data_IF_263617600477
#
_entry.id   IF_263617600477
#
_cell.length_a   1.000
_cell.length_b   1.000
_cell.length_c   1.000
_cell.angle_alpha   90.00
_cell.angle_beta   90.00
_cell.angle_gamma   90.00
#
_symmetry.space_group_name_H-M   'P 1'
#
loop_
_entity.id
_entity.type
_entity.pdbx_description
1 polymer ?
#
# COMPACT_ATOMS: atom_id res chain seq x y z
N UNK A 1 19.76 15.43 22.09
CA UNK A 1 18.30 15.49 23.26
C UNK A 1 16.95 14.57 22.31
N UNK A 2 17.18 15.30 21.09
CA UNK A 2 15.98 14.54 20.19
C UNK A 2 15.82 13.24 19.99
N UNK A 3 16.60 12.86 19.24
CA UNK A 3 17.02 11.21 19.43
C UNK A 3 16.79 10.18 20.74
N UNK A 4 17.35 10.68 21.71
CA UNK A 4 17.18 10.39 22.83
C UNK A 4 15.39 10.23 23.67
N UNK A 5 14.76 11.94 23.00
CA UNK A 5 13.49 11.52 23.60
C UNK A 5 12.74 10.62 22.66
N UNK A 6 13.23 10.00 21.56
CA UNK A 6 12.18 9.54 20.30
C UNK A 6 12.49 7.99 20.69
N UNK A 7 14.13 7.43 21.61
CA UNK A 7 14.27 6.39 21.56
C UNK A 7 13.00 5.46 22.89
N UNK A 8 12.97 6.89 23.71
CA UNK A 8 12.42 6.64 24.79
C UNK A 8 10.84 6.75 24.63
N UNK A 9 10.36 7.51 23.54
CA UNK A 9 8.69 6.72 22.77
C UNK A 9 8.69 5.55 22.29
N UNK A 10 9.53 5.05 21.41
CA UNK A 10 9.73 3.66 20.65
C UNK A 10 9.82 2.76 21.60
N UNK A 11 10.54 2.56 22.81
CA UNK A 11 10.93 1.39 23.74
C UNK A 11 9.53 1.43 24.65
N UNK A 12 8.87 2.40 25.22
CA UNK A 12 7.93 2.44 25.79
C UNK A 12 6.49 2.00 24.90
N UNK A 13 5.96 2.71 23.60
CA UNK A 13 5.68 1.46 22.45
C UNK A 13 5.91 0.09 22.35
N UNK A 14 7.22 -0.25 22.04
CA UNK A 14 7.54 -1.55 21.93
C UNK A 14 7.60 -2.72 23.35
N UNK A 15 7.11 -1.69 24.37
CA UNK A 15 6.56 -3.12 25.52
C UNK A 15 5.18 -3.48 25.52
N UNK A 16 4.43 -2.81 24.39
CA UNK A 16 2.96 -3.15 23.94
C UNK A 16 2.32 -3.74 22.99
N UNK A 17 3.63 -3.97 22.09
CA UNK A 17 3.72 -4.69 20.85
C UNK A 17 4.07 -5.45 20.45
N UNK A 18 4.00 -6.57 19.69
CA UNK A 18 4.65 -7.92 18.97
C UNK A 18 5.68 -7.02 18.43
N UNK A 19 5.63 -6.65 17.35
CA UNK A 19 6.75 -5.77 17.04
C UNK A 19 6.54 -4.38 16.73
N UNK A 20 7.59 -3.86 16.74
CA UNK A 20 7.80 -2.46 16.08
C UNK A 20 9.20 -2.29 15.40
N UNK A 21 8.96 -1.84 14.07
CA UNK A 21 10.19 -1.34 12.96
C UNK A 21 9.38 -0.21 12.81
N UNK A 22 10.68 0.74 12.79
CA UNK A 22 10.64 2.28 12.28
C UNK A 22 11.75 2.72 12.07
N UNK A 23 11.69 3.48 10.72
CA UNK A 23 12.78 4.14 10.42
C UNK A 23 11.77 6.00 9.76
N UNK A 24 13.34 6.77 10.11
CA UNK A 24 12.43 8.13 9.41
C UNK A 24 13.57 8.66 8.99
N UNK A 25 13.27 9.79 8.02
CA UNK A 25 14.40 10.94 7.39
C UNK A 25 13.87 12.25 7.73
N UNK A 26 14.59 12.86 8.73
CA UNK A 26 14.41 14.21 8.78
C UNK A 26 15.59 15.71 7.78
N UNK A 27 14.80 15.87 6.59
CA UNK A 27 15.93 16.56 5.74
C UNK A 27 16.19 18.22 6.65
N UNK A 28 15.64 18.30 7.38
CA UNK A 28 15.93 19.62 7.81
C UNK A 28 17.05 19.80 9.17
N UNK A 29 17.43 18.29 9.40
CA UNK A 29 18.88 17.88 10.69
C UNK A 29 19.50 17.31 9.92
N UNK A 30 19.00 16.39 8.77
CA UNK A 30 19.83 15.49 8.23
C UNK A 30 20.31 14.37 8.63
N UNK A 31 18.80 14.10 9.56
CA UNK A 31 19.18 12.64 10.49
C UNK A 31 17.78 11.88 9.73
N UNK A 32 19.01 10.45 9.48
CA UNK A 32 18.49 9.00 9.16
C UNK A 32 18.22 8.52 10.65
N UNK A 33 17.06 7.62 10.95
CA UNK A 33 17.22 6.99 11.93
C UNK A 33 16.02 5.85 11.94
N UNK A 34 16.92 4.64 12.81
CA UNK A 34 16.11 3.38 12.87
C UNK A 34 16.05 3.02 13.58
N UNK A 35 15.22 1.85 14.27
CA UNK A 35 14.55 1.12 15.43
C UNK A 35 14.09 0.14 15.24
N UNK A 36 14.10 -1.21 15.76
CA UNK A 36 13.60 -2.17 15.77
C UNK A 36 13.50 -2.84 17.30
N UNK A 37 12.34 -3.41 17.51
CA UNK A 37 11.75 -4.01 19.06
C UNK A 37 12.88 -5.30 19.01
N UNK A 38 13.12 -5.92 17.81
CA UNK A 38 14.32 -7.53 17.89
C UNK A 38 15.56 -6.67 17.70
N UNK A 39 16.58 -7.44 17.40
CA UNK A 39 17.63 -6.95 17.51
C UNK A 39 18.70 -7.02 16.37
N UNK A 40 17.31 -7.69 15.31
CA UNK A 40 17.60 -7.51 13.67
C UNK A 40 17.05 -6.13 12.66
N UNK A 41 17.54 -5.08 12.81
CA UNK A 41 17.10 -4.13 12.14
C UNK A 41 16.56 -4.36 10.74
N UNK A 42 17.42 -5.13 10.02
CA UNK A 42 16.98 -5.41 8.89
C UNK A 42 15.60 -6.42 8.35
N UNK A 43 14.96 -7.00 9.74
CA UNK A 43 14.35 -8.42 9.60
C UNK A 43 13.18 -7.50 8.66
N UNK A 44 12.89 -8.15 7.64
CA UNK A 44 12.00 -7.93 6.73
C UNK A 44 10.23 -8.02 7.10
N UNK A 45 9.37 -7.12 6.81
CA UNK A 45 7.92 -7.25 7.17
C UNK A 45 6.65 -7.04 5.78
N UNK A 46 5.95 -7.76 5.83
CA UNK A 46 5.29 -8.01 5.07
C UNK A 46 4.19 -6.01 4.77
N UNK A 47 4.57 -5.53 3.49
CA UNK A 47 4.05 -4.09 3.34
C UNK A 47 2.80 -4.25 3.40
N UNK A 48 1.83 -5.55 3.51
CA UNK A 48 0.24 -4.68 3.44
C UNK A 48 -0.05 -4.14 2.08
N UNK A 49 -0.88 -2.98 2.61
CA UNK A 49 -1.23 -1.90 1.09
C UNK A 49 -0.74 -0.59 1.11
N UNK A 50 0.49 -0.73 1.54
CA UNK A 50 1.60 0.12 1.46
C UNK A 50 2.37 0.22 -0.26
N UNK A 51 2.36 -1.25 -0.72
CA UNK A 51 2.75 -2.27 -1.67
C UNK A 51 1.50 -1.07 -2.69
N UNK A 52 0.39 -1.10 -2.48
CA UNK A 52 -0.29 0.10 -3.84
C UNK A 52 0.41 1.23 -4.17
N UNK A 53 1.27 2.00 -3.16
CA UNK A 53 2.07 3.06 -4.00
C UNK A 53 3.30 2.82 -4.63
N UNK A 54 3.71 1.96 -4.76
CA UNK A 54 4.81 1.45 -5.45
C UNK A 54 3.98 1.10 -6.93
N UNK A 55 2.76 0.09 -7.08
CA UNK A 55 2.57 0.18 -8.18
C UNK A 55 1.69 0.76 -8.78
N UNK A 56 1.46 2.20 -8.19
CA UNK A 56 0.76 3.50 -8.49
C UNK A 56 1.81 4.16 -8.97
N UNK A 57 2.96 3.93 -8.74
CA UNK A 57 4.48 5.17 -9.29
C UNK A 57 4.62 4.47 -10.54
N UNK A 58 4.71 3.14 -10.54
CA UNK A 58 5.16 2.46 -11.75
C UNK A 58 3.95 2.46 -12.98
N UNK A 59 2.82 2.56 -12.38
CA UNK A 59 1.64 3.78 -13.90
C UNK A 59 1.97 4.55 -13.76
N UNK A 60 2.35 5.89 -13.27
CA UNK A 60 3.15 6.82 -13.50
C UNK A 60 4.17 7.14 -14.46
N UNK A 61 4.93 6.31 -14.31
CA UNK A 61 6.18 5.83 -15.18
C UNK A 61 5.50 5.79 -16.33
N UNK A 62 4.83 4.69 -16.39
CA UNK A 62 4.27 4.05 -18.03
C UNK A 62 3.61 5.47 -18.33
N UNK A 63 2.60 6.36 -18.07
CA UNK A 63 2.37 7.42 -18.28
C UNK A 63 3.21 8.89 -18.71
N UNK A 64 3.97 9.02 -17.76
CA UNK A 64 5.63 9.46 -18.24
C UNK A 64 6.33 8.87 -19.65
N UNK A 65 6.17 7.98 -19.87
CA UNK A 65 6.85 6.95 -21.25
C UNK A 65 5.89 7.23 -22.43
N UNK A 66 4.52 7.75 -21.92
CA UNK A 66 3.62 8.01 -22.91
C UNK A 66 3.07 6.89 -23.33
N UNK A 67 2.97 5.60 -22.59
CA UNK A 67 2.58 4.17 -23.37
C UNK A 67 1.24 4.58 -22.69
N UNK A 68 0.82 4.58 -21.90
CA UNK A 68 -0.59 4.95 -21.17
C UNK A 68 -0.90 6.42 -20.47
N UNK A 69 -2.25 6.99 -20.98
CA UNK A 69 -2.39 7.84 -19.80
C UNK A 69 -3.84 7.44 -18.57
N UNK A 70 -4.17 8.40 -18.27
CA UNK A 70 -5.26 8.11 -16.75
C UNK A 70 -6.61 7.89 -17.28
N UNK A 71 -7.00 8.74 -18.64
CA UNK A 71 -8.06 7.58 -19.82
C UNK A 71 -7.87 6.97 -20.24
N UNK A 72 -6.68 6.04 -20.56
CA UNK A 72 -6.67 5.01 -21.24
C UNK A 72 -7.82 3.92 -20.83
N UNK A 73 -8.40 3.04 -21.81
CA UNK A 73 -9.78 1.61 -21.67
C UNK A 73 -8.61 0.80 -20.77
N UNK A 74 -9.10 0.11 -20.11
CA UNK A 74 -8.38 -1.10 -19.44
C UNK A 74 -8.63 -2.43 -20.22
N UNK A 75 -9.37 -2.61 -21.11
CA UNK A 75 -9.75 -3.60 -22.30
C UNK A 75 -8.88 -3.49 -23.10
N UNK A 76 -8.66 -2.30 -23.38
CA UNK A 76 -7.88 -1.72 -24.96
C UNK A 76 -6.17 -2.27 -24.28
N UNK A 77 -5.46 -3.04 -23.60
CA UNK A 77 -4.38 -3.25 -22.47
C UNK A 77 -4.31 -4.86 -22.35
N UNK A 78 -5.46 -5.07 -21.66
CA UNK A 78 -5.55 -6.18 -21.34
C UNK A 78 -6.13 -7.56 -21.99
N UNK A 79 -5.36 -8.37 -21.99
CA UNK A 79 -5.79 -9.84 -23.14
C UNK A 79 -7.62 -9.84 -23.07
N UNK A 80 -8.66 -10.65 -24.25
CA UNK A 80 -9.22 -10.33 -24.88
C UNK A 80 -10.03 -11.08 -23.90
N UNK A 81 -11.13 -10.47 -22.78
CA UNK A 81 -11.96 -11.86 -21.77
C UNK A 81 -11.75 -11.86 -20.64
N UNK A 82 -10.82 -11.10 -20.52
CA UNK A 82 -10.06 -11.50 -18.68
C UNK A 82 -10.66 -10.30 -17.81
N UNK A 83 -11.60 -9.39 -19.04
CA UNK A 83 -12.57 -8.18 -17.83
C UNK A 83 -13.74 -8.71 -17.84
N UNK A 84 -14.06 -10.24 -18.33
CA UNK A 84 -15.35 -10.27 -18.57
C UNK A 84 -16.01 -11.01 -17.21
N UNK A 85 -17.42 -9.94 -16.80
CA UNK A 85 -18.46 -10.40 -15.83
C UNK A 85 -17.76 -9.76 -14.73
N UNK A 86 -17.27 -9.00 -14.55
CA UNK A 86 -16.28 -8.48 -13.47
C UNK A 86 -16.89 -7.00 -12.83
N UNK A 87 -17.74 -6.37 -14.33
CA UNK A 87 -18.11 -5.20 -13.95
C UNK A 87 -19.42 -5.17 -14.73
N UNK A 88 -20.58 -5.97 -14.57
CA UNK A 88 -22.17 -6.27 -14.35
C UNK A 88 -22.55 -5.65 -13.08
N UNK A 89 -23.65 -4.27 -13.27
CA UNK A 89 -24.41 -3.76 -12.52
C UNK A 89 -25.71 -4.40 -13.34
N UNK A 90 -26.43 -4.71 -12.74
CA UNK A 90 -28.08 -4.58 -12.98
C UNK A 90 -28.23 -5.46 -13.99
N UNK A 91 -27.40 -6.44 -14.70
CA UNK A 91 -27.30 -6.60 -15.69
C UNK A 91 -26.82 -6.66 -17.06
N UNK A 92 -26.02 -5.25 -16.78
CA UNK A 92 -25.26 -4.89 -17.56
C UNK A 92 -24.05 -4.56 -17.71
N UNK A 93 -23.09 -5.12 -18.66
CA UNK A 93 -21.37 -5.10 -18.39
C UNK A 93 -20.96 -3.82 -18.96
N UNK A 94 -19.92 -2.96 -17.74
CA UNK A 94 -19.36 -1.94 -18.04
C UNK A 94 -18.12 -1.72 -18.41
N UNK A 95 -17.61 -2.94 -18.64
CA UNK A 95 -15.83 -2.73 -18.57
C UNK A 95 -15.43 -1.90 -19.89
N UNK A 96 -16.28 -1.50 -20.47
CA UNK A 96 -15.56 -0.79 -21.79
C UNK A 96 -15.78 0.65 -21.01
N UNK A 97 -16.17 1.01 -20.44
CA UNK A 97 -16.03 2.02 -19.51
C UNK A 97 -14.52 2.51 -18.36
N UNK A 98 -14.51 1.37 -18.16
CA UNK A 98 -13.54 1.32 -17.25
C UNK A 98 -11.87 1.95 -17.25
N UNK A 99 -11.35 2.94 -16.83
CA UNK A 99 -10.23 3.83 -16.86
C UNK A 99 -9.13 3.30 -15.90
N UNK A 100 -7.61 3.84 -16.93
CA UNK A 100 -6.72 3.84 -15.76
C UNK A 100 -6.84 4.38 -14.10
N UNK A 101 -7.62 5.88 -14.20
CA UNK A 101 -8.05 6.34 -13.19
C UNK A 101 -8.90 5.93 -12.20
N UNK A 102 -9.46 5.16 -13.14
CA UNK A 102 -11.00 4.41 -11.86
C UNK A 102 -9.96 3.47 -11.48
N UNK A 103 -9.39 2.69 -11.25
CA UNK A 103 -8.56 1.79 -10.50
C UNK A 103 -8.21 2.03 -9.84
N UNK A 104 -6.72 3.25 -10.03
CA UNK A 104 -6.11 4.03 -9.01
C UNK A 104 -6.74 4.82 -8.24
N UNK A 105 -8.27 5.52 -8.29
CA UNK A 105 -8.89 6.33 -7.41
C UNK A 105 -10.27 4.70 -6.54
N UNK A 106 -9.81 4.06 -6.82
CA UNK A 106 -10.50 2.92 -6.15
C UNK A 106 -12.14 3.41 -6.64
N UNK A 107 -12.45 3.67 -7.85
CA UNK A 107 -13.60 4.14 -8.35
C UNK A 107 -14.35 3.44 -10.01
N UNK A 108 -13.73 1.95 -10.06
CA UNK A 108 -13.96 1.36 -11.35
C UNK A 108 -15.27 0.52 -10.87
N UNK A 109 -15.57 0.45 -9.78
CA UNK A 109 -16.88 -0.19 -8.92
C UNK A 109 -16.67 -1.88 -9.01
N UNK A 110 -15.81 -2.10 -9.56
CA UNK A 110 -15.14 -3.43 -9.22
C UNK A 110 -14.71 -3.63 -7.86
N UNK A 111 -15.75 -5.00 -7.48
CA UNK A 111 -16.09 -5.57 -5.95
C UNK A 111 -13.97 -5.79 -5.68
N UNK A 112 -14.52 -6.37 -4.29
CA UNK A 112 -12.99 -6.54 -3.43
C UNK A 112 -12.83 -8.13 -3.11
N UNK A 113 -11.91 -8.82 -3.84
CA UNK A 113 -12.23 -10.31 -3.47
C UNK A 113 -11.37 -10.22 -1.63
N UNK A 114 -10.46 -9.66 -1.32
CA UNK A 114 -9.93 -9.34 0.09
C UNK A 114 -10.84 -9.28 1.06
N UNK A 115 -11.47 -8.27 1.47
CA UNK A 115 -12.18 -7.68 2.56
C UNK A 115 -14.04 -7.44 2.32
N UNK A 116 -14.52 -7.67 1.00
CA UNK A 116 -15.61 -7.74 0.78
C UNK A 116 -16.60 -8.68 1.38
N UNK A 117 -17.70 -8.15 2.22
CA UNK A 117 -18.70 -8.74 3.14
C UNK A 117 -19.87 -9.61 2.03
N UNK A 118 -19.57 -8.52 0.71
CA UNK A 118 -20.84 -9.18 -0.07
C UNK A 118 -20.02 -10.14 -1.24
N UNK A 119 -20.59 -11.64 -0.65
CA UNK A 119 -19.78 -13.01 -1.52
C UNK A 119 -20.97 -13.86 -0.96
N UNK A 120 -21.28 -14.71 -2.19
CA UNK A 120 -22.07 -15.68 -2.67
C UNK A 120 -21.96 -16.48 -1.38
N UNK A 121 -20.73 -17.55 -1.55
CA UNK A 121 -20.29 -18.52 -0.48
C UNK A 121 -19.34 -18.19 0.52
N UNK A 122 -18.28 -18.65 0.87
CA UNK A 122 -16.79 -18.30 1.37
C UNK A 122 -16.39 -17.45 1.25
N UNK A 123 -16.23 -16.29 2.41
CA UNK A 123 -15.25 -15.17 2.36
C UNK A 123 -13.64 -15.67 2.45
N UNK A 124 -13.05 -15.19 1.68
CA UNK A 124 -11.59 -14.97 1.14
C UNK A 124 -10.78 -14.90 2.25
N UNK A 125 -10.64 -14.40 3.13
CA UNK A 125 -9.88 -14.13 4.63
C UNK A 125 -10.12 -15.88 5.10
N UNK A 126 -11.33 -16.33 4.88
CA UNK A 126 -11.47 -17.77 5.50
C UNK A 126 -10.70 -18.90 4.38
N UNK A 127 -11.09 -18.91 3.30
CA UNK A 127 -10.11 -19.66 2.32
C UNK A 127 -9.03 -19.91 2.61
N UNK A 128 -8.02 -18.21 2.16
CA UNK A 128 -6.51 -18.16 2.68
C UNK A 128 -6.35 -18.49 3.98
N UNK A 129 -6.86 -18.62 5.06
CA UNK A 129 -6.32 -19.49 6.25
C UNK A 129 -6.70 -20.88 6.49
N UNK A 130 -7.52 -21.33 6.06
CA UNK A 130 -8.07 -22.48 5.61
C UNK A 130 -7.01 -23.41 4.58
N UNK A 131 -5.97 -22.94 3.65
CA UNK A 131 -5.41 -23.30 2.74
C UNK A 131 -4.10 -22.31 2.82
N UNK A 132 -3.23 -22.32 3.86
CA UNK A 132 -2.05 -21.43 4.02
C UNK A 132 -1.17 -21.69 2.52
N UNK A 133 -1.14 -23.29 2.49
CA UNK A 133 -0.31 -23.51 1.00
C UNK A 133 -0.58 -23.13 -0.16
N UNK A 134 -1.43 -22.56 -0.49
CA UNK A 134 -1.84 -22.63 -1.62
C UNK A 134 -1.11 -21.11 -2.65
N UNK A 135 -1.19 -20.81 -3.79
CA UNK A 135 -0.13 -19.55 -4.06
C UNK A 135 -1.49 -19.73 -4.78
N UNK A 136 -2.42 -18.14 -4.87
CA UNK A 136 -3.22 -17.69 -5.67
C UNK A 136 -2.61 -16.96 -6.79
N UNK A 137 -2.62 -16.91 -7.44
CA UNK A 137 -2.53 -16.52 -8.83
C UNK A 137 -3.32 -15.06 -9.06
N UNK A 138 -2.66 -14.02 -9.93
CA UNK A 138 -3.75 -12.84 -10.46
C UNK A 138 -4.68 -13.16 -10.58
N UNK A 139 -4.75 -14.28 -11.89
CA UNK A 139 -6.20 -14.74 -12.60
C UNK A 139 -7.07 -15.56 -11.52
N UNK A 140 -7.15 -16.30 -10.74
CA UNK A 140 -7.86 -16.71 -9.39
C UNK A 140 -8.00 -15.62 -8.56
N UNK A 141 -7.82 -14.82 -8.63
CA UNK A 141 -8.27 -13.65 -7.76
C UNK A 141 -9.19 -12.95 -8.29
N UNK A 142 -9.45 -12.53 -10.26
CA UNK A 142 -9.94 -12.38 -11.12
C UNK A 142 -11.42 -13.25 -10.50
N UNK A 143 -11.08 -14.29 -10.89
CA UNK A 143 -12.29 -15.55 -11.19
C UNK A 143 -12.63 -15.87 -9.70
N UNK A 144 -12.12 -15.51 -8.68
CA UNK A 144 -12.74 -15.44 -7.32
C UNK A 144 -13.40 -14.10 -7.17
N UNK A 145 -13.63 -13.18 -8.07
CA UNK A 145 -14.47 -11.49 -7.95
C UNK A 145 -15.52 -12.11 -9.07
N UNK A 146 -15.17 -12.58 -9.98
CA UNK A 146 -15.78 -12.90 -10.66
C UNK A 146 -17.26 -13.58 -10.85
N UNK A 147 -16.72 -14.78 -9.92
CA UNK A 147 -18.14 -16.21 -9.33
C UNK A 147 -18.42 -16.08 -8.16
N UNK A 148 -17.77 -15.05 -7.36
CA UNK A 148 -18.20 -15.31 -5.90
C UNK A 148 -18.77 -13.27 -5.81
N UNK A 149 -18.62 -12.83 -6.19
CA UNK A 149 -19.16 -11.39 -5.95
C UNK A 149 -19.63 -11.03 -7.02
N UNK A 150 -20.53 -9.34 -7.03
CA UNK A 150 -20.81 -8.38 -7.83
C UNK A 150 -20.44 -7.29 -8.22
N UNK A 151 -20.57 -6.75 -8.74
CA UNK A 151 -19.68 -5.40 -9.23
C UNK A 151 -20.54 -4.19 -8.18
N UNK A 152 -20.10 -2.99 -7.72
CA UNK A 152 -20.53 -2.32 -7.00
C UNK A 152 -21.04 -1.08 -7.47
N UNK A 153 -20.77 -0.73 -8.10
CA UNK A 153 -21.39 0.31 -9.42
C UNK A 153 -21.00 0.85 -10.52
N UNK A 154 -21.54 1.46 -11.43
CA UNK A 154 -20.99 1.61 -12.96
C UNK A 154 -19.76 2.23 -12.33
N UNK A 155 -18.23 2.23 -13.43
CA UNK A 155 -17.26 3.07 -13.51
C UNK A 155 -17.34 4.22 -12.91
N UNK A 156 -16.75 5.24 -12.24
CA UNK A 156 -16.70 6.61 -11.96
C UNK A 156 -17.89 7.49 -11.04
N UNK A 157 -18.59 6.58 -10.38
CA UNK A 157 -19.86 6.40 -9.67
C UNK A 157 -19.95 6.25 -8.04
N UNK A 158 -18.89 5.43 -7.98
CA UNK A 158 -19.04 5.74 -6.29
C UNK A 158 -17.34 5.35 -5.85
N UNK A 159 -16.78 5.37 -5.14
CA UNK A 159 -15.63 4.82 -3.95
C UNK A 159 -16.12 3.97 -3.57
N UNK A 160 -14.78 2.87 -3.96
CA UNK A 160 -15.23 1.76 -3.16
C UNK A 160 -13.85 0.93 -3.30
N UNK A 161 -12.90 1.29 -2.17
CA UNK A 161 -11.55 0.55 -1.93
C UNK A 161 -11.74 -1.08 -2.45
N UNK A 162 -10.81 -1.32 -3.59
CA UNK A 162 -10.57 -2.46 -3.70
C UNK A 162 -9.39 -3.44 -4.31
N UNK A 163 -8.92 -4.06 -3.53
CA UNK A 163 -7.40 -5.12 -4.04
C UNK A 163 -7.12 -5.43 -5.64
N UNK A 164 -9.01 -5.79 -5.83
CA UNK A 164 -8.61 -6.77 -7.28
C UNK A 164 -8.74 -5.65 -8.19
N UNK A 165 -8.84 -4.54 -7.99
CA UNK A 165 -8.49 -3.23 -8.89
C UNK A 165 -6.94 -3.38 -8.92
N UNK A 166 -6.17 -3.27 -8.17
CA UNK A 166 -4.91 -3.40 -8.22
C UNK A 166 -4.11 -4.57 -8.94
N UNK A 167 -4.73 -5.54 -8.95
CA UNK A 167 -4.64 -7.11 -9.28
C UNK A 167 -4.75 -6.41 -11.05
N UNK A 168 -5.66 -5.65 -11.40
CA UNK A 168 -5.71 -5.45 -12.75
C UNK A 168 -4.61 -4.53 -13.19
N UNK A 169 -4.40 -3.75 -12.47
CA UNK A 169 -3.18 -2.91 -12.62
C UNK A 169 -1.81 -3.21 -12.43
N UNK A 170 -1.57 -4.37 -11.67
CA UNK A 170 -0.36 -5.19 -12.05
C UNK A 170 -0.52 -6.00 -13.70
N UNK A 171 -1.40 -6.60 -14.00
CA UNK A 171 -1.57 -7.18 -14.94
C UNK A 171 -1.84 -6.48 -16.18
N UNK A 172 -1.90 -5.40 -16.09
CA UNK A 172 -1.62 -3.90 -16.89
C UNK A 172 -0.61 -3.90 -17.33
N UNK A 173 0.23 -3.72 -16.02
CA UNK A 173 1.87 -3.25 -16.08
C UNK A 173 2.74 -3.92 -16.63
N UNK A 174 1.89 -5.50 -16.54
CA UNK A 174 2.95 -6.70 -17.54
C UNK A 174 2.69 -6.45 -18.53
N UNK A 175 1.60 -6.56 -19.03
CA UNK A 175 1.45 -6.35 -20.39
C UNK A 175 1.88 -5.16 -21.51
N UNK A 176 2.33 -3.96 -20.34
CA UNK A 176 2.97 -2.48 -21.07
C UNK A 176 4.34 -2.78 -21.20
N UNK A 177 4.99 -3.36 -20.07
CA UNK A 177 6.31 -3.77 -19.92
C UNK A 177 6.56 -4.83 -20.71
N UNK A 178 5.69 -5.82 -20.88
CA UNK A 178 6.36 -7.47 -21.16
C UNK A 178 7.19 -8.00 -20.27
N UNK A 179 6.98 -7.82 -19.35
CA UNK A 179 7.87 -7.85 -18.15
C UNK A 179 6.90 -9.07 -17.08
N UNK A 180 7.53 -9.88 -16.15
CA UNK A 180 6.40 -10.26 -14.80
C UNK A 180 6.49 -8.75 -13.67
N UNK A 181 5.81 -8.89 -13.11
CA UNK A 181 5.26 -7.73 -11.82
C UNK A 181 6.96 -7.47 -11.04
N UNK A 182 7.00 -8.43 -10.82
CA UNK A 182 8.77 -8.62 -9.89
C UNK A 182 9.76 -8.30 -10.56
N UNK A 183 9.45 -8.59 -12.07
CA UNK A 183 11.12 -7.67 -13.03
C UNK A 183 10.69 -5.93 -12.99
N UNK A 184 9.50 -5.81 -13.15
CA UNK A 184 9.02 -4.51 -13.15
C UNK A 184 9.52 -3.61 -12.26
N UNK A 185 9.08 -3.99 -10.66
CA UNK A 185 9.56 -3.67 -9.75
C UNK A 185 11.05 -3.43 -9.25
N UNK A 186 11.88 -4.31 -9.50
CA UNK A 186 13.27 -4.38 -9.70
C UNK A 186 14.03 -3.41 -10.48
N UNK A 187 13.43 -3.27 -11.67
CA UNK A 187 14.09 -2.51 -12.75
C UNK A 187 13.47 -1.05 -12.64
N UNK A 188 12.40 -0.98 -12.15
CA UNK A 188 11.83 0.36 -11.74
C UNK A 188 11.48 1.08 -10.35
N UNK A 189 11.38 0.45 -9.57
CA UNK A 189 12.07 0.93 -8.46
C UNK A 189 12.89 0.14 -7.53
N UNK A 190 13.34 -0.65 -7.11
CA UNK A 190 14.48 -1.24 -6.10
C UNK A 190 15.51 -0.81 -6.67
N UNK A 191 16.21 -1.02 -7.87
CA UNK A 191 17.71 -0.99 -8.27
C UNK A 191 17.45 0.86 -8.01
N UNK A 192 16.62 1.93 -8.47
CA UNK A 192 16.59 3.15 -8.68
C UNK A 192 16.86 3.76 -7.25
N UNK A 193 16.02 3.01 -6.73
CA UNK A 193 15.91 3.33 -5.08
C UNK A 193 16.93 2.61 -4.21
N UNK A 194 17.90 1.94 -5.14
CA UNK A 194 19.08 1.14 -3.98
C UNK A 194 18.33 0.48 -2.69
N UNK A 195 16.57 -0.64 -2.84
CA UNK A 195 16.01 -0.95 -2.09
C UNK A 195 16.73 -2.23 -2.17
N UNK A 196 17.42 -3.15 -1.66
CA UNK A 196 18.34 -4.18 -1.71
C UNK A 196 17.72 -5.54 -1.34
N UNK A 197 16.91 -5.02 -0.21
CA UNK A 197 15.98 -5.99 0.59
C UNK A 197 14.43 -6.28 0.59
N UNK A 198 13.76 -5.67 -0.50
CA UNK A 198 12.67 -5.77 -1.09
C UNK A 198 12.62 -6.49 -2.09
N UNK A 199 11.38 -7.64 -2.50
CA UNK A 199 10.82 -8.41 -3.12
C UNK A 199 9.51 -8.97 -3.40
N UNK A 200 9.21 -9.04 -4.42
CA UNK A 200 7.62 -9.56 -4.42
C UNK A 200 7.30 -10.60 -3.97
N UNK A 201 6.72 -10.73 -2.25
CA UNK A 201 6.46 -11.90 -1.78
C UNK A 201 6.25 -12.91 -2.43
N UNK A 202 6.36 -14.27 -2.57
CA UNK A 202 6.05 -15.54 -2.93
C UNK A 202 5.85 -15.75 -4.56
N UNK A 203 6.59 -14.86 -5.26
CA UNK A 203 7.03 -14.37 -6.65
C UNK A 203 8.07 -14.56 -6.98
N UNK A 204 8.84 -15.83 -6.74
CA UNK A 204 10.25 -16.23 -6.88
C UNK A 204 11.41 -16.06 -5.90
N UNK A 205 10.64 -15.95 -4.60
CA UNK A 205 10.79 -15.60 -3.12
C UNK A 205 10.61 -16.87 -2.22
N UNK A 206 11.27 -17.40 -1.62
CA UNK A 206 10.91 -18.25 -0.29
C UNK A 206 11.24 -17.75 0.59
N UNK A 207 10.60 -17.85 1.77
CA UNK A 207 11.28 -17.15 3.39
C UNK A 207 10.93 -18.26 3.79
N UNK A 208 12.01 -18.19 5.34
CA UNK A 208 12.15 -19.20 6.34
C UNK A 208 11.84 -18.27 7.62
N UNK A 209 11.56 -19.42 8.52
CA UNK A 209 11.14 -18.83 9.68
C UNK A 209 11.93 -18.19 10.17
N UNK A 210 11.38 -16.43 10.73
CA UNK A 210 12.36 -15.98 11.46
C UNK A 210 13.32 -14.68 10.52
N UNK A 211 12.76 -15.25 9.38
CA UNK A 211 13.29 -13.59 7.60
C UNK A 211 12.28 -12.37 7.77
N UNK A 212 10.84 -13.13 8.19
CA UNK A 212 9.76 -11.96 8.29
C UNK A 212 9.58 -11.44 9.48
N UNK A 213 9.28 -10.51 9.96
CA UNK A 213 8.33 -9.96 11.02
C UNK A 213 6.90 -10.57 11.29
N UNK A 214 6.47 -10.88 12.25
CA UNK A 214 5.49 -11.12 12.82
C UNK A 214 3.95 -10.66 11.70
N UNK A 215 2.87 -11.42 11.19
CA UNK A 215 1.45 -10.74 10.73
C UNK A 215 0.56 -11.08 11.11
N UNK A 216 -0.15 -11.01 12.06
CA UNK A 216 -1.07 -11.12 13.01
C UNK A 216 -2.12 -10.42 12.28
N UNK A 217 -3.60 -11.17 11.80
CA UNK A 217 -4.46 -10.85 11.21
C UNK A 217 -5.65 -12.13 12.02
N UNK A 218 -6.51 -10.94 12.62
CA UNK A 218 -7.81 -11.73 13.23
C UNK A 218 -7.18 -12.58 14.92
N UNK A 219 -5.89 -12.59 14.83
CA UNK A 219 -5.07 -13.12 16.15
C UNK A 219 -4.08 -14.44 15.62
N UNK A 220 -4.32 -14.51 14.72
CA UNK A 220 -3.58 -15.63 13.79
C UNK A 220 -2.15 -15.08 12.94
N UNK A 221 -0.78 -15.51 13.07
CA UNK A 221 0.42 -15.15 12.51
C UNK A 221 -0.01 -15.87 11.33
N UNK A 222 0.49 -15.17 10.07
CA UNK A 222 0.42 -16.06 9.08
C UNK A 222 1.11 -15.18 8.09
N UNK A 223 2.45 -14.84 9.00
CA UNK A 223 3.59 -13.91 8.17
C UNK A 223 4.06 -15.09 6.97
N UNK A 224 4.18 -16.40 7.13
CA UNK A 224 5.04 -17.59 6.38
C UNK A 224 3.68 -17.95 5.72
N UNK A 225 2.34 -17.96 5.87
CA UNK A 225 1.23 -18.24 4.30
C UNK A 225 1.61 -18.36 2.88
N UNK A 226 1.79 -19.37 2.57
CA UNK A 226 1.82 -18.97 0.59
C UNK A 226 0.86 -18.33 -0.17
N UNK A 227 -0.31 -18.21 0.56
CA UNK A 227 -1.64 -17.75 0.66
C UNK A 227 -1.12 -16.34 0.58
N UNK A 228 -0.41 -15.39 1.01
CA UNK A 228 0.08 -14.21 0.87
C UNK A 228 0.20 -13.44 -0.34
N UNK A 229 0.24 -14.43 -1.29
CA UNK A 229 0.74 -14.63 -2.95
C UNK A 229 -0.33 -13.63 -3.41
N UNK A 230 -1.80 -14.34 -2.68
CA UNK A 230 -2.94 -13.15 -3.10
C UNK A 230 -2.71 -11.59 -2.83
N UNK A 231 -1.91 -10.57 -1.85
CA UNK A 231 -1.73 -9.44 -2.31
C UNK A 231 -1.14 -8.98 -3.37
N UNK A 232 -0.63 -9.34 -4.29
CA UNK A 232 0.08 -9.57 -5.39
C UNK A 232 0.95 -7.96 -5.69
N UNK A 233 -0.16 -7.17 -6.63
CA UNK A 233 0.27 -5.94 -6.97
C UNK A 233 -0.18 -4.71 -6.43
N UNK A 234 -1.65 -5.13 -5.44
CA UNK A 234 -2.22 -4.34 -3.97
C UNK A 234 -1.52 -4.52 -2.66
N UNK A 235 -0.37 -5.34 -2.39
CA UNK A 235 0.79 -5.15 -1.26
C UNK A 235 1.93 -6.21 -1.11
N UNK A 236 1.49 -6.99 -2.06
CA UNK A 236 2.56 -8.29 -1.89
C UNK A 236 4.22 -8.01 -1.36
N UNK A 237 4.47 -7.13 -1.27
CA UNK A 237 6.15 -7.15 -0.69
C UNK A 237 6.36 -7.41 0.52
N UNK A 238 7.87 -7.84 0.00
CA UNK A 238 8.30 -7.94 1.72
C UNK A 238 9.50 -7.36 1.53
N UNK A 239 9.83 -6.30 2.84
CA UNK A 239 10.55 -5.37 2.44
C UNK A 239 10.95 -4.82 4.21
N UNK A 240 11.74 -3.61 3.96
CA UNK A 240 12.26 -3.25 5.32
C UNK A 240 12.04 -1.87 5.52
N UNK A 241 11.83 -1.42 6.87
CA UNK A 241 11.89 0.01 6.81
C UNK A 241 12.52 1.00 6.16
N UNK A 242 14.29 0.78 6.30
CA UNK A 242 15.38 1.57 5.40
C UNK A 242 14.35 1.42 3.88
N UNK A 243 14.45 0.41 3.27
CA UNK A 243 13.84 0.25 1.85
C UNK A 243 12.68 1.14 1.43
N UNK A 244 12.06 1.16 1.91
CA UNK A 244 10.55 1.78 1.92
C UNK A 244 11.21 3.37 2.31
N UNK A 245 11.58 3.98 3.48
CA UNK A 245 12.26 5.05 3.42
C UNK A 245 13.32 5.58 2.48
N UNK A 246 13.78 4.59 1.46
CA UNK A 246 14.80 5.18 0.17
C UNK A 246 13.57 5.11 -0.59
N UNK A 247 12.59 4.20 -1.15
CA UNK A 247 11.04 4.55 -2.20
C UNK A 247 10.30 5.80 -1.70
N UNK A 248 10.42 6.40 -0.39
CA UNK A 248 9.58 7.91 0.25
C UNK A 248 10.46 9.01 0.01
N UNK A 249 11.44 8.47 -0.19
CA UNK A 249 12.88 9.63 -0.70
C UNK A 249 12.64 10.15 -1.73
N UNK A 250 12.94 9.23 -2.62
CA UNK A 250 13.26 8.98 -4.39
C UNK A 250 11.59 9.57 -4.76
N UNK A 251 10.69 9.13 -4.12
CA UNK A 251 9.31 9.37 -4.43
C UNK A 251 8.92 11.05 -4.52
N UNK A 252 9.22 11.45 -2.77
CA UNK A 252 9.33 12.79 -3.00
C UNK A 252 10.26 14.01 -3.46
N UNK A 253 11.69 12.96 -3.66
CA UNK A 253 12.25 14.19 -4.49
C UNK A 253 12.33 14.16 -6.23
N UNK A 254 11.50 13.78 -6.37
CA UNK A 254 10.75 13.32 -7.73
C UNK A 254 11.79 12.79 -9.05
N UNK A 255 12.35 11.70 -7.92
CA UNK A 255 13.48 11.26 -8.74
C UNK A 255 12.74 9.54 -9.77
N UNK A 256 11.94 9.35 -9.09
CA UNK A 256 11.09 8.12 -10.06
C UNK A 256 9.93 8.59 -10.70
N UNK A 257 9.24 9.77 -10.70
CA UNK A 257 8.19 10.26 -11.15
C UNK A 257 8.26 11.52 -11.22
N UNK A 258 8.15 12.93 -12.22
CA UNK A 258 7.64 14.30 -12.05
C UNK A 258 6.69 14.54 -10.81
N UNK A 259 7.38 15.98 -10.48
CA UNK A 259 6.45 17.02 -9.60
C UNK A 259 4.96 16.96 -10.05
N UNK A 260 4.96 17.08 -11.46
CA UNK A 260 3.33 16.79 -11.91
C UNK A 260 3.08 15.73 -11.70
N UNK A 261 3.31 14.45 -11.93
CA UNK A 261 2.63 13.36 -11.63
C UNK A 261 2.49 12.90 -10.24
N UNK A 262 3.08 13.44 -9.23
CA UNK A 262 3.12 13.48 -7.77
C UNK A 262 1.98 14.24 -7.43
N UNK A 263 2.02 15.44 -7.87
CA UNK A 263 0.76 16.32 -7.58
C UNK A 263 -1.02 15.35 -8.13
N UNK A 264 -0.37 14.62 -9.52
CA UNK A 264 -1.48 14.01 -10.09
C UNK A 264 -2.19 12.51 -8.77
N UNK A 265 -0.73 11.99 -8.55
CA UNK A 265 -1.44 10.90 -7.64
C UNK A 265 -2.03 11.70 -6.43
N UNK A 266 -1.64 12.83 -5.80
CA UNK A 266 -2.08 13.17 -4.61
C UNK A 266 -3.50 14.47 -4.70
N UNK A 267 -4.11 13.30 -5.66
CA UNK A 267 -5.56 14.62 -6.02
C UNK A 267 -6.60 13.83 -4.73
N UNK A 268 -6.59 14.25 -3.63
CA UNK A 268 -7.21 13.26 -2.40
C UNK A 268 -8.69 13.94 -2.61
N UNK A 269 -9.63 13.38 -3.77
CA UNK A 269 -11.06 13.68 -3.69
C UNK A 269 -12.48 12.69 -3.01
N UNK A 270 -11.47 11.06 -3.05
CA UNK A 270 -12.34 10.30 -2.14
C UNK A 270 -12.08 10.37 -0.34
N UNK A 271 -13.11 10.76 -0.25
CA UNK A 271 -12.59 10.50 1.66
C UNK A 271 -13.21 8.62 1.94
N UNK A 272 -12.06 7.89 2.34
CA UNK A 272 -12.20 6.73 2.83
C UNK A 272 -12.75 6.41 4.31
N UNK A 273 -11.90 7.29 5.14
CA UNK A 273 -12.82 7.04 6.57
C UNK A 273 -12.79 8.73 6.86
N UNK A 274 -13.35 9.28 7.70
CA UNK A 274 -13.04 10.72 8.71
C UNK A 274 -11.61 10.93 8.96
N UNK A 275 -11.16 12.00 7.91
CA UNK A 275 -9.53 12.60 7.87
C UNK A 275 -8.34 11.47 7.16
N UNK A 276 -9.18 10.14 6.61
CA UNK A 276 -8.36 9.91 5.48
C UNK A 276 -8.95 10.18 4.14
N UNK A 277 -8.42 9.96 3.38
CA UNK A 277 -8.60 10.56 1.87
C UNK A 277 -7.62 9.60 0.86
N UNK A 278 -8.44 9.27 -0.29
CA UNK A 278 -7.57 8.79 -1.13
C UNK A 278 -7.76 9.50 -2.32
N UNK A 279 -6.37 9.53 -3.12
CA UNK A 279 -5.89 10.00 -4.69
C UNK A 279 -6.03 9.04 -5.54
N UNK A 280 -5.15 9.09 -6.25
CA UNK A 280 -4.80 8.23 -7.26
C UNK A 280 -3.35 7.14 -6.60
N UNK A 281 -4.25 6.22 -6.13
CA UNK A 281 -3.45 5.40 -5.55
C UNK A 281 -2.02 5.52 -4.24
N UNK A 282 -2.59 7.01 -3.49
CA UNK A 282 -1.86 7.44 -2.59
C UNK A 282 -2.77 8.09 -1.47
N UNK A 283 -2.92 7.71 -0.50
CA UNK A 283 -3.34 8.70 0.37
C UNK A 283 -3.19 9.71 1.09
N UNK A 284 -3.96 10.61 2.27
CA UNK A 284 -3.79 11.72 2.87
C UNK A 284 -4.34 11.47 4.43
N UNK A 285 -3.88 11.82 5.30
CA UNK A 285 -4.00 11.81 6.51
C UNK A 285 -4.34 13.56 7.09
N UNK A 286 -5.57 13.62 7.72
CA UNK A 286 -5.55 15.00 7.73
C UNK A 286 -5.46 14.89 9.61
N UNK A 287 -4.85 14.51 10.04
CA UNK A 287 -5.10 14.91 11.78
C UNK A 287 -6.43 15.43 12.25
N UNK A 288 -5.89 16.99 11.88
CA UNK A 288 -7.19 17.72 12.41
C UNK A 288 -8.59 17.91 11.94
N UNK A 289 -8.80 16.49 11.29
CA UNK A 289 -10.04 15.98 11.18
C UNK A 289 -10.67 14.54 12.04
N UNK A 290 -9.24 13.99 12.71
CA UNK A 290 -9.68 13.10 13.60
C UNK A 290 -10.34 13.80 15.14
N UNK A 291 -9.92 14.85 15.78
CA UNK A 291 -10.04 15.05 16.90
C UNK A 291 -10.09 17.10 16.63
N UNK A 292 -10.85 17.81 17.04
CA UNK A 292 -10.17 19.23 17.37
C UNK A 292 -8.71 19.82 17.61
N UNK A 293 -8.34 18.64 18.65
CA UNK A 293 -7.09 19.23 19.85
C UNK A 293 -5.84 18.69 18.42
N UNK A 294 -6.27 18.42 17.24
CA UNK A 294 -4.88 18.14 16.02
C UNK A 294 -4.92 18.82 15.40
N UNK A 295 -6.05 20.12 14.87
CA UNK A 295 -5.94 20.72 14.14
C UNK A 295 -4.66 21.61 13.82
N UNK A 296 -3.66 21.79 14.41
CA UNK A 296 -2.29 22.18 14.15
C UNK A 296 -1.04 21.05 13.78
N UNK A 297 -2.23 19.71 13.76
CA UNK A 297 -1.02 18.55 12.94
C UNK A 297 -0.18 18.39 11.64
N UNK A 298 0.64 18.32 11.23
CA UNK A 298 0.82 18.64 9.55
C UNK A 298 0.02 17.10 9.36
N UNK A 299 -0.47 17.43 7.90
CA UNK A 299 -1.02 16.27 7.21
C UNK A 299 0.43 15.62 6.36
N UNK A 300 0.23 14.36 6.41
CA UNK A 300 0.85 13.35 6.24
C UNK A 300 0.37 12.55 4.54
N UNK A 301 1.45 12.27 3.47
CA UNK A 301 0.89 11.81 2.24
C UNK A 301 1.49 10.53 2.10
N UNK A 302 0.89 9.64 1.79
CA UNK A 302 1.61 8.18 1.59
C UNK A 302 0.93 6.93 1.05
N UNK A 303 1.11 5.73 2.46
CA UNK A 303 -0.03 4.58 2.54
C UNK A 303 -0.18 4.11 3.66
N UNK A 304 -0.87 3.31 4.06
CA UNK A 304 -1.32 2.53 5.20
C UNK A 304 -1.64 1.53 5.24
N UNK A 305 -1.41 0.74 5.87
CA UNK A 305 -1.38 -1.21 5.39
C UNK A 305 -2.66 -1.24 6.84
N UNK A 306 -3.28 -2.43 6.72
CA UNK A 306 -4.61 -2.36 7.71
C UNK A 306 -4.14 -3.29 9.09
N UNK A 307 -2.43 -3.72 8.60
CA UNK A 307 -1.79 -4.39 9.73
C UNK A 307 -0.71 -3.08 10.65
N UNK A 308 -1.40 -1.90 10.70
CA UNK A 308 -0.29 -1.20 11.40
C UNK A 308 1.11 -0.95 10.44
N UNK A 309 1.42 -0.72 9.24
CA UNK A 309 2.25 -0.35 8.25
C UNK A 309 2.02 0.57 7.72
N UNK A 310 2.66 1.94 8.13
CA UNK A 310 2.80 2.90 7.77
C UNK A 310 3.87 3.28 6.73
N UNK A 311 3.98 3.89 6.00
CA UNK A 311 4.98 4.50 4.68
C UNK A 311 4.39 6.19 4.16
N UNK A 312 4.67 6.72 4.75
CA UNK A 312 4.59 8.45 4.62
C UNK A 312 5.19 9.12 4.98
N UNK A 313 4.98 10.51 3.88
CA UNK A 313 5.98 11.96 4.34
C UNK A 313 5.33 13.10 4.50
N UNK A 314 5.86 14.18 4.85
CA UNK A 314 5.01 15.32 5.07
C UNK A 314 5.68 15.93 3.79
N UNK A 315 4.69 16.79 3.01
CA UNK A 315 4.96 17.13 1.98
C UNK A 315 5.82 18.25 1.82
N UNK A 316 5.39 19.36 3.10
CA UNK A 316 6.27 20.67 2.95
C UNK A 316 7.83 20.57 2.94
N UNK A 317 8.61 19.47 4.09
CA UNK A 317 9.47 19.27 4.51
C UNK A 317 10.38 18.08 3.92
N UNK A 318 9.60 17.03 3.21
CA UNK A 318 10.13 15.94 2.89
C UNK A 318 10.78 15.11 3.84
N UNK A 319 9.92 15.21 5.09
CA UNK A 319 10.61 14.34 6.53
C UNK A 319 9.50 13.19 6.24
N UNK A 320 9.96 11.93 5.99
CA UNK A 320 9.28 10.31 5.82
C UNK A 320 9.36 9.67 6.49
N UNK A 321 8.45 8.71 6.85
CA UNK A 321 8.28 8.14 8.41
C UNK A 321 7.79 6.79 7.38
N UNK A 322 8.35 5.72 7.89
CA UNK A 322 7.98 4.28 8.11
C UNK A 322 7.96 3.50 8.96
N UNK A 323 6.90 2.87 9.47
CA UNK A 323 6.27 2.44 10.67
C UNK A 323 5.76 0.88 10.47
N UNK A 324 5.98 -0.34 11.03
CA UNK A 324 5.40 -1.66 11.21
C UNK A 324 5.35 -2.04 12.32
N UNK A 325 4.04 -2.28 12.82
CA UNK A 325 3.56 -2.98 14.05
C UNK A 325 2.75 -4.13 13.63
N UNK A 326 2.80 -4.95 12.44
CA UNK A 326 2.64 -6.38 11.85
C UNK A 326 1.20 -6.98 12.63
N UNK A 327 0.58 -5.91 13.33
CA UNK A 327 -0.88 -6.72 13.74
C UNK A 327 -2.11 -6.28 13.33
N UNK A 328 -3.39 -6.39 12.96
CA UNK A 328 -4.72 -5.60 12.57
C UNK A 328 -5.09 -5.00 13.76
N UNK A 329 -5.59 -5.35 14.97
CA UNK A 329 -5.60 -4.92 15.99
C UNK A 329 -4.40 -3.34 16.78
N UNK A 330 -3.86 -3.10 16.50
CA UNK A 330 -2.94 -2.47 16.58
C UNK A 330 -2.34 -1.02 15.97
N UNK A 331 -3.61 -0.96 14.72
CA UNK A 331 -3.65 -0.19 13.72
C UNK A 331 -3.98 1.28 14.49
N UNK A 332 -5.15 1.51 16.10
CA UNK A 332 -5.61 2.71 16.30
C UNK A 332 -4.20 2.95 17.44
N UNK A 333 -3.48 1.85 17.75
CA UNK A 333 -2.03 2.04 18.56
C UNK A 333 -0.96 3.22 17.64
N UNK A 334 -0.97 2.19 16.37
CA UNK A 334 0.45 3.16 15.65
C UNK A 334 -0.03 4.39 14.97
N UNK A 335 -1.56 4.72 15.01
CA UNK A 335 -1.65 6.11 14.37
C UNK A 335 -1.55 7.60 16.01
N UNK A 336 -1.75 6.65 17.23
CA UNK A 336 -1.53 7.31 18.56
C UNK A 336 0.23 7.69 18.60
N UNK A 337 0.78 6.33 18.08
CA UNK A 337 2.60 7.18 18.66
C UNK A 337 2.37 7.78 17.25
N UNK A 338 2.24 7.54 16.08
CA UNK A 338 2.69 8.64 14.87
C UNK A 338 2.24 10.00 15.64
N UNK A 339 1.18 10.20 15.77
CA UNK A 339 0.52 11.61 16.31
C UNK A 339 1.35 11.92 17.47
N UNK A 340 1.90 11.24 18.12
CA UNK A 340 3.39 11.68 19.98
C UNK A 340 4.18 12.01 18.81
N UNK A 341 4.62 11.48 17.97
CA UNK A 341 6.26 11.65 17.10
C UNK A 341 6.23 12.74 16.68
N UNK A 342 5.20 13.27 15.92
CA UNK A 342 4.74 14.25 15.09
C UNK A 342 4.75 15.37 15.94
N UNK A 343 4.08 15.29 17.02
CA UNK A 343 4.20 16.52 18.58
C UNK A 343 5.96 16.55 18.72
N UNK A 344 6.36 15.81 18.71
CA UNK A 344 7.82 16.04 19.14
C UNK A 344 8.50 16.80 18.45
N UNK A 345 8.73 16.04 16.89
CA UNK A 345 9.59 16.81 15.91
C UNK A 345 8.43 18.33 15.54
N UNK A 346 7.63 18.14 15.53
CA UNK A 346 6.96 19.56 15.31
C UNK A 346 7.66 20.76 16.86
N UNK A 347 7.99 20.35 18.06
CA UNK A 347 8.31 20.96 19.13
C UNK A 347 9.83 20.93 19.14
N UNK A 348 10.18 20.58 18.50
CA UNK A 348 11.78 20.87 18.11
C UNK A 348 12.17 21.55 16.84
N UNK A 349 11.26 21.63 15.62
CA UNK A 349 11.39 22.32 14.76
C UNK A 349 11.75 21.68 13.67
N UNK A 350 11.43 20.40 13.78
CA UNK A 350 11.57 19.61 12.17
C UNK A 350 10.63 19.14 11.11
N UNK A 351 9.33 19.90 11.71
CA UNK A 351 8.34 19.88 10.59
C UNK A 351 8.03 20.96 10.46
#
# INVERSE_FOLDING_TARGET
MLVHQIDRLLDKEAKKLTTLQFAMHLPASNLDYHYSSTDNQHQAFHSASVGKLLTSTLVFIAIEKGWLTLDTRVQTILKPGLLNHLFVVAGQDFQDEVRVRHLLAHTSGINDYYSSKIVKHSAFLKQMKENPDVFWTPEDLLDYTRYQQEAIARPGQKFFYSDTGFVLLGLMLEAIFEAPFHDILDTYIFKPCHMTETTLAFYGSIFEAGELAPLIINGHDIHLFRSLSCDFSGGGLSTTAGDLLLFLSALHQGRLISQESLRQMADFKHQYHRGLYYGLGMMQVRFGEFFFLLRGMPDLQGHWGMTGVHACYHPQTGACFVLNVGNDKDMARSFKFLIKLLRLLASEGQL
#
